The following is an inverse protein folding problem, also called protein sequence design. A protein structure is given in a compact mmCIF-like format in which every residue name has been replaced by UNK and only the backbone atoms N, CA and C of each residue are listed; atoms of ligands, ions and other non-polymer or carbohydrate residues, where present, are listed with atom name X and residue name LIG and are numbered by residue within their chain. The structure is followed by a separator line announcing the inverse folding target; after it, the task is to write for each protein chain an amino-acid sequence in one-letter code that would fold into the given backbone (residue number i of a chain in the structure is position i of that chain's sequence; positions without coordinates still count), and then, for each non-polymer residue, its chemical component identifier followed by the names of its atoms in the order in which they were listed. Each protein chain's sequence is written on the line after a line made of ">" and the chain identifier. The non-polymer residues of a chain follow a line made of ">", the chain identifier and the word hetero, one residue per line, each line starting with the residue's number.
data_IF_941466534446
#
_entry.id   IF_941466534446
#
_cell.length_a   1.000
_cell.length_b   1.000
_cell.length_c   1.000
_cell.angle_alpha   90.00
_cell.angle_beta   90.00
_cell.angle_gamma   90.00
#
_symmetry.space_group_name_H-M   'P 1'
#
loop_
_entity.id
_entity.type
_entity.pdbx_description
1 polymer ?
#
# COMPACT_ATOMS: atom_id res chain seq x y z
N UNK A 1 4.66 -24.41 -24.48
CA UNK A 1 4.55 -23.26 -23.81
C UNK A 1 5.78 -22.82 -23.95
N UNK A 2 6.17 -21.26 -24.70
CA UNK A 2 7.41 -21.57 -24.25
C UNK A 2 7.70 -20.35 -22.89
N UNK A 3 8.66 -21.29 -22.00
CA UNK A 3 9.58 -21.16 -21.26
C UNK A 3 10.40 -19.71 -21.18
N UNK A 4 9.47 -18.24 -21.04
CA UNK A 4 10.39 -17.14 -21.52
C UNK A 4 11.16 -17.12 -20.17
N UNK A 5 12.50 -16.52 -20.11
CA UNK A 5 13.09 -16.32 -19.38
C UNK A 5 12.82 -15.29 -17.99
N UNK A 6 12.60 -15.44 -17.19
CA UNK A 6 12.42 -14.96 -15.77
C UNK A 6 13.05 -13.55 -15.59
N UNK A 7 12.62 -12.50 -15.78
CA UNK A 7 13.77 -11.20 -16.13
C UNK A 7 14.25 -11.44 -14.09
N UNK A 8 15.31 -10.92 -13.95
CA UNK A 8 15.92 -11.30 -12.29
C UNK A 8 16.71 -9.65 -12.55
N UNK A 9 16.26 -8.48 -11.60
CA UNK A 9 16.86 -7.28 -11.92
C UNK A 9 18.24 -7.92 -10.85
N UNK A 10 19.07 -6.41 -10.62
CA UNK A 10 20.18 -6.61 -10.59
C UNK A 10 20.38 -6.23 -8.84
N UNK A 11 20.53 -7.75 -8.36
CA UNK A 11 21.29 -7.81 -6.64
C UNK A 11 21.96 -6.78 -5.90
N UNK A 12 22.38 -6.01 -6.21
CA UNK A 12 23.40 -5.17 -6.31
C UNK A 12 22.40 -3.51 -6.17
N UNK A 13 21.99 -3.53 -6.51
CA UNK A 13 20.94 -1.87 -6.27
C UNK A 13 20.28 -2.18 -5.41
N UNK A 14 19.83 -0.76 -5.21
CA UNK A 14 18.32 -0.80 -3.95
C UNK A 14 17.18 -1.21 -4.49
N UNK A 15 16.53 -1.89 -3.13
CA UNK A 15 15.06 -1.97 -3.57
C UNK A 15 14.55 -0.96 -4.77
N UNK A 16 14.37 -0.15 -4.59
CA UNK A 16 13.47 1.14 -5.60
C UNK A 16 14.15 0.73 -7.06
N UNK A 17 15.29 0.70 -6.96
CA UNK A 17 16.24 0.43 -7.98
C UNK A 17 16.15 -0.61 -8.67
N UNK A 18 15.84 -1.99 -7.91
CA UNK A 18 15.04 -2.97 -8.11
C UNK A 18 13.87 -3.04 -8.84
N UNK A 19 13.23 -2.73 -8.02
CA UNK A 19 11.48 -1.99 -8.48
C UNK A 19 11.33 -1.31 -10.13
N UNK A 20 12.29 -0.23 -9.77
CA UNK A 20 12.32 0.28 -11.20
C UNK A 20 12.84 -0.42 -12.90
N UNK A 21 13.60 -1.32 -12.28
CA UNK A 21 14.36 -2.11 -13.26
C UNK A 21 12.87 -2.97 -13.61
N UNK A 22 12.21 -3.95 -12.67
CA UNK A 22 11.04 -4.76 -13.04
C UNK A 22 10.09 -3.76 -14.31
N UNK A 23 9.84 -2.78 -13.66
CA UNK A 23 8.47 -2.19 -13.69
C UNK A 23 8.39 -1.90 -15.52
N UNK A 24 10.15 -1.36 -15.38
CA UNK A 24 10.51 -0.93 -17.07
C UNK A 24 10.90 -2.09 -17.98
N UNK A 25 11.16 -3.23 -17.27
CA UNK A 25 11.52 -4.61 -18.30
C UNK A 25 10.00 -5.06 -18.96
N UNK A 26 9.01 -4.72 -17.69
CA UNK A 26 7.43 -4.81 -18.01
C UNK A 26 6.99 -3.48 -19.15
N UNK A 27 7.25 -2.91 -19.82
CA UNK A 27 7.13 -1.52 -20.07
C UNK A 27 5.95 -0.55 -19.36
N UNK A 28 5.75 -0.43 -17.72
CA UNK A 28 4.50 -0.03 -17.61
C UNK A 28 5.32 1.24 -17.77
N UNK A 29 4.45 2.33 -17.84
CA UNK A 29 4.26 3.88 -17.48
C UNK A 29 5.25 4.21 -16.85
N UNK A 30 5.87 5.37 -17.13
CA UNK A 30 6.44 6.69 -16.36
C UNK A 30 5.64 6.72 -15.21
N UNK A 31 4.69 7.22 -15.34
CA UNK A 31 3.25 7.87 -14.39
C UNK A 31 3.35 6.14 -13.38
N UNK A 32 2.97 5.25 -14.21
CA UNK A 32 2.69 4.21 -13.22
C UNK A 32 3.92 3.52 -12.33
N UNK A 33 5.32 3.96 -12.78
CA UNK A 33 6.54 3.75 -12.44
C UNK A 33 6.56 4.69 -10.81
N UNK A 34 6.22 5.90 -11.36
CA UNK A 34 6.26 6.59 -10.02
C UNK A 34 5.14 6.31 -8.98
N UNK A 35 3.70 6.07 -9.43
CA UNK A 35 2.41 5.82 -8.46
C UNK A 35 3.26 4.21 -7.67
N UNK A 36 3.97 3.24 -7.89
CA UNK A 36 3.99 1.92 -7.52
C UNK A 36 5.36 2.42 -6.30
N UNK A 37 6.23 2.90 -7.20
CA UNK A 37 6.89 3.56 -5.98
C UNK A 37 6.51 4.27 -4.95
N UNK A 38 5.62 4.69 -5.22
CA UNK A 38 5.36 5.92 -3.78
C UNK A 38 4.33 5.22 -2.77
N UNK A 39 3.28 4.23 -3.59
CA UNK A 39 3.09 3.26 -2.75
C UNK A 39 4.24 1.79 -1.93
N UNK A 40 5.17 1.60 -2.20
CA UNK A 40 5.92 0.87 -1.65
C UNK A 40 6.60 1.56 -0.71
N UNK A 41 7.06 2.81 -0.99
CA UNK A 41 7.51 3.59 0.09
C UNK A 41 6.51 3.81 1.43
N UNK A 42 5.08 4.32 0.92
CA UNK A 42 3.90 4.38 1.70
C UNK A 42 4.05 3.19 2.81
N UNK A 43 4.22 1.83 2.36
CA UNK A 43 3.64 1.07 2.71
C UNK A 43 4.93 0.24 3.53
N UNK A 44 6.10 0.70 3.48
CA UNK A 44 7.82 0.36 3.82
C UNK A 44 7.44 1.39 5.08
N UNK A 45 7.09 2.76 5.05
CA UNK A 45 6.85 3.38 6.20
C UNK A 45 5.57 2.88 7.11
N UNK A 46 4.59 2.42 6.56
CA UNK A 46 3.58 1.98 7.64
C UNK A 46 3.76 0.90 8.68
N UNK A 47 5.02 0.28 8.13
CA UNK A 47 5.33 -0.96 8.67
C UNK A 47 6.60 -0.74 9.60
N UNK A 48 6.88 0.39 9.52
CA UNK A 48 7.97 1.04 10.66
C UNK A 48 9.53 0.68 10.36
N UNK A 49 9.84 0.64 9.01
CA UNK A 49 11.18 0.52 8.04
C UNK A 49 11.81 -0.60 8.61
N UNK A 50 11.63 -1.95 9.90
CA UNK A 50 12.25 -2.42 10.11
C UNK A 50 11.73 -4.03 9.52
N UNK A 51 10.66 -4.35 9.18
CA UNK A 51 10.28 -5.59 8.44
C UNK A 51 10.64 -5.48 6.75
N UNK A 52 11.47 -6.52 6.82
CA UNK A 52 11.66 -6.69 4.98
C UNK A 52 10.32 -7.11 4.65
N UNK A 53 9.80 -6.75 3.35
CA UNK A 53 8.99 -7.28 2.80
C UNK A 53 8.75 -8.63 2.43
N UNK A 54 9.94 -9.50 2.42
CA UNK A 54 9.68 -11.12 1.95
C UNK A 54 8.89 -11.58 3.23
N UNK A 55 9.07 -10.91 4.61
CA UNK A 55 8.29 -11.58 5.93
C UNK A 55 7.29 -10.75 5.98
N UNK A 56 6.60 -10.14 5.49
CA UNK A 56 5.18 -9.71 5.48
C UNK A 56 4.36 -10.42 4.73
N UNK A 57 3.32 -10.65 5.03
CA UNK A 57 1.86 -11.68 4.24
C UNK A 57 0.67 -10.69 4.06
N UNK A 58 -0.74 -11.53 3.85
CA UNK A 58 -1.50 -10.90 3.72
C UNK A 58 -2.08 -9.90 4.64
N UNK A 59 -1.95 -10.28 6.25
CA UNK A 59 -2.27 -9.58 7.35
C UNK A 59 -1.51 -7.95 7.07
N UNK A 60 -0.36 -7.61 7.09
CA UNK A 60 -0.23 -6.71 7.00
C UNK A 60 -0.53 -5.96 5.36
N UNK A 61 -0.97 -6.66 4.80
CA UNK A 61 -1.13 -5.50 3.60
C UNK A 61 -2.57 -5.02 3.46
N UNK A 62 -3.52 -6.38 4.50
CA UNK A 62 -4.76 -6.16 4.58
C UNK A 62 -4.60 -4.85 5.48
N UNK A 63 -3.70 -4.73 6.64
CA UNK A 63 -3.73 -3.64 7.71
C UNK A 63 -3.32 -2.27 6.90
N UNK A 64 -2.65 -2.75 6.09
CA UNK A 64 -1.94 -1.19 5.57
C UNK A 64 -3.12 -0.27 4.58
N UNK A 65 -3.47 -1.42 3.95
CA UNK A 65 -4.97 -1.12 2.95
C UNK A 65 -5.67 -0.18 3.58
N UNK A 66 -6.13 -0.96 5.25
CA UNK A 66 -7.25 -0.34 5.59
C UNK A 66 -6.81 1.04 6.28
N UNK A 67 -5.51 0.95 6.52
CA UNK A 67 -5.20 2.51 6.91
C UNK A 67 -5.35 3.69 5.84
N UNK A 68 -4.84 3.24 5.07
CA UNK A 68 -4.96 4.04 3.60
C UNK A 68 -6.70 4.54 3.05
N UNK A 69 -7.27 3.91 3.06
CA UNK A 69 -8.75 3.93 2.28
C UNK A 69 -9.28 4.35 3.59
N UNK A 70 -9.12 3.95 5.18
CA UNK A 70 -10.16 4.67 5.94
C UNK A 70 -9.24 6.05 6.48
N UNK A 71 -9.47 7.65 6.69
CA UNK A 71 -8.76 8.15 6.89
C UNK A 71 -8.82 8.48 8.41
N UNK A 72 -9.72 7.77 9.12
CA UNK A 72 -10.00 7.77 10.42
C UNK A 72 -9.30 7.64 11.22
N UNK A 73 -8.88 8.89 12.50
CA UNK A 73 -7.91 8.59 13.09
C UNK A 73 -8.14 8.02 14.73
N UNK A 74 -9.63 7.63 14.51
CA UNK A 74 -9.43 6.81 15.94
C UNK A 74 -10.48 5.49 15.51
N UNK A 75 -10.08 4.28 16.05
CA UNK A 75 -10.95 3.08 16.22
C UNK A 75 -11.94 3.34 17.32
N UNK A 76 -12.94 2.86 16.18
CA UNK A 76 -14.47 2.55 16.51
C UNK A 76 -14.67 0.67 17.15
N UNK A 77 -15.43 1.10 18.19
CA UNK A 77 -16.12 -0.62 17.72
C UNK A 77 -17.07 -0.76 16.93
N UNK A 78 -16.94 -1.89 15.80
CA UNK A 78 -18.50 -1.95 15.16
C UNK A 78 -19.31 -2.55 15.88
N UNK A 79 -20.38 -1.95 16.14
CA UNK A 79 -21.85 -2.98 16.47
C UNK A 79 -22.48 -3.65 16.35
N UNK A 80 -21.88 -4.44 14.65
CA UNK A 80 -22.46 -5.99 14.29
C UNK A 80 -21.59 -7.01 14.61
N UNK A 81 -19.88 -6.70 14.74
CA UNK A 81 -18.90 -7.63 14.46
C UNK A 81 -18.03 -7.96 16.20
N UNK A 82 -18.86 -6.60 16.96
CA UNK A 82 -17.91 -6.51 17.82
C UNK A 82 -16.04 -6.07 17.99
N UNK A 83 -15.74 -5.99 17.00
CA UNK A 83 -14.62 -5.94 16.49
C UNK A 83 -13.98 -4.38 16.88
N UNK A 84 -13.30 -3.83 16.49
CA UNK A 84 -12.47 -2.38 16.71
C UNK A 84 -11.57 -2.44 15.50
N UNK A 85 -12.58 -1.20 14.71
CA UNK A 85 -12.17 -0.90 13.06
C UNK A 85 -12.10 0.21 12.91
N UNK A 86 -11.54 0.96 11.80
CA UNK A 86 -11.52 1.81 11.12
C UNK A 86 -12.57 2.29 10.59
N UNK A 87 -13.44 3.14 10.84
CA UNK A 87 -14.48 3.13 9.76
C UNK A 87 -14.66 4.64 9.17
N UNK A 88 -15.15 4.22 8.02
CA UNK A 88 -15.18 5.74 6.78
C UNK A 88 -15.72 7.20 7.07
N UNK A 89 -15.04 8.01 7.56
CA UNK A 89 -15.46 9.04 7.83
C UNK A 89 -17.09 9.46 6.96
N UNK A 90 -17.84 9.11 7.43
CA UNK A 90 -19.16 9.03 7.04
C UNK A 90 -19.60 10.44 6.31
N UNK A 91 -20.03 10.73 4.83
CA UNK A 91 -20.44 11.73 4.64
C UNK A 91 -21.34 12.97 5.34
N UNK A 92 -22.14 12.51 6.09
CA UNK A 92 -22.70 13.11 6.95
C UNK A 92 -22.04 13.72 8.18
N UNK A 93 -20.71 13.30 8.34
CA UNK A 93 -19.65 14.16 9.08
C UNK A 93 -18.94 15.33 7.84
N UNK A 94 -18.58 15.10 6.48
CA UNK A 94 -18.21 15.90 6.12
C UNK A 94 -18.89 16.94 5.63
N UNK A 95 -20.31 16.76 4.98
CA UNK A 95 -21.26 17.42 4.96
C UNK A 95 -21.49 18.51 6.27
N UNK A 96 -21.69 18.10 7.31
CA UNK A 96 -21.54 19.06 8.62
C UNK A 96 -20.33 20.20 8.84
N UNK A 97 -19.28 19.34 8.67
CA UNK A 97 -17.82 20.10 8.59
C UNK A 97 -17.71 21.70 7.66
N UNK A 98 -18.17 20.54 6.60
CA UNK A 98 -18.35 21.91 5.71
C UNK A 98 -19.65 23.12 5.49
N UNK A 99 -19.91 23.54 6.41
CA UNK A 99 -21.29 24.53 6.47
C UNK A 99 -21.00 25.40 5.51
N UNK A 100 -21.79 25.58 4.57
CA UNK A 100 -21.83 26.64 3.33
C UNK A 100 -23.43 26.88 4.03
#
# INVERSE_FOLDING_TARGET
>A
MENKPKFKPNPKLKLMDQVRQVLRYHHYSYRTEQTYCDWIIQYVKFQGYQKHPKDMGKSEIEEFLSHHVFPAKKLSKDPRSDTFRRHHVLESGLQKAVKI
#
